data_IF_460124791104
#
_entry.id   IF_460124791104
#
_cell.length_a   1.000
_cell.length_b   1.000
_cell.length_c   1.000
_cell.angle_alpha   90.00
_cell.angle_beta   90.00
_cell.angle_gamma   90.00
#
_symmetry.space_group_name_H-M   'P 1'
#
loop_
_entity.id
_entity.type
_entity.pdbx_description
1 polymer ?
#
# COMPACT_ATOMS: atom_id res chain seq x y z
N UNK A 1 -13.20 -0.19 5.46
CA UNK A 1 -12.67 0.69 5.87
C UNK A 1 -11.03 -0.12 6.75
N UNK A 2 -9.56 0.50 6.29
CA UNK A 2 -8.77 0.00 7.17
C UNK A 2 -8.39 0.80 7.79
N UNK A 3 -8.13 0.38 8.71
CA UNK A 3 -7.28 1.75 10.26
C UNK A 3 -5.53 0.40 10.21
N UNK A 4 -4.80 1.05 10.32
CA UNK A 4 -3.29 0.36 10.41
C UNK A 4 -2.82 1.46 11.50
N UNK A 5 -2.75 0.68 12.56
CA UNK A 5 -1.78 1.01 13.95
C UNK A 5 -0.23 0.75 13.80
N UNK A 6 0.41 1.53 13.62
CA UNK A 6 1.97 0.95 14.19
C UNK A 6 2.63 1.69 15.44
N UNK A 7 2.88 0.71 16.35
CA UNK A 7 3.99 0.93 16.96
C UNK A 7 5.39 1.26 16.86
N UNK A 8 5.76 2.47 16.29
CA UNK A 8 7.20 2.88 15.93
C UNK A 8 7.22 4.06 16.98
N UNK A 9 8.59 4.21 17.41
CA UNK A 9 9.00 5.55 18.27
C UNK A 9 8.06 6.76 17.56
N UNK A 10 7.44 7.04 16.40
CA UNK A 10 6.35 7.94 16.48
C UNK A 10 5.27 7.15 15.59
N UNK A 11 3.91 7.68 15.98
CA UNK A 11 2.90 7.07 16.10
C UNK A 11 2.13 7.63 15.03
N UNK A 12 2.06 7.11 13.37
CA UNK A 12 1.17 6.71 12.19
C UNK A 12 -0.03 6.75 12.49
N UNK A 13 -0.99 7.59 12.56
CA UNK A 13 -2.40 7.19 12.11
C UNK A 13 -2.34 7.10 10.61
N UNK A 14 -3.23 6.48 10.10
CA UNK A 14 -4.32 6.63 8.37
C UNK A 14 -5.61 6.13 8.50
N UNK A 15 -5.88 6.51 7.37
CA UNK A 15 -7.13 6.68 7.71
C UNK A 15 -7.92 6.97 6.18
N UNK A 16 -8.57 5.43 5.48
CA UNK A 16 -8.77 6.54 3.89
C UNK A 16 -9.61 5.70 3.52
N UNK A 17 -10.00 5.69 2.41
CA UNK A 17 -11.11 5.42 1.67
C UNK A 17 -10.15 4.61 -0.08
N UNK A 18 -11.09 3.69 -0.26
CA UNK A 18 -10.15 2.64 -1.48
C UNK A 18 -12.08 2.11 -2.13
N UNK A 19 -12.02 2.76 -3.29
CA UNK A 19 -13.13 2.25 -4.53
C UNK A 19 -11.75 1.38 -5.70
N UNK A 20 -12.50 -0.07 -5.91
CA UNK A 20 -12.35 -0.44 -6.25
C UNK A 20 -12.91 -1.32 -7.65
N UNK A 21 -13.84 -0.46 -8.46
CA UNK A 21 -14.82 -1.53 -9.32
C UNK A 21 -13.69 -2.01 -10.00
N UNK A 22 -14.45 -3.53 -10.79
CA UNK A 22 -14.31 -4.70 -11.39
C UNK A 22 -15.01 -4.88 -12.44
N UNK A 23 -14.14 -5.60 -13.62
CA UNK A 23 -14.48 -5.50 -14.42
C UNK A 23 -14.38 -7.26 -14.70
N UNK A 24 -15.19 -8.19 -15.07
CA UNK A 24 -15.01 -9.91 -15.38
C UNK A 24 -14.72 -9.49 -17.15
N UNK A 25 -13.37 -10.53 -17.48
CA UNK A 25 -13.26 -10.90 -19.00
C UNK A 25 -12.68 -12.50 -19.27
N UNK A 26 -12.67 -12.49 -20.08
CA UNK A 26 -12.55 -14.07 -20.28
C UNK A 26 -11.36 -15.17 -19.31
N UNK A 27 -10.63 -13.99 -19.15
CA UNK A 27 -9.44 -14.50 -18.57
C UNK A 27 -9.11 -13.08 -17.66
N UNK A 28 -9.77 -13.63 -16.50
CA UNK A 28 -9.24 -12.45 -15.43
C UNK A 28 -10.24 -11.28 -15.34
N UNK A 29 -9.85 -10.50 -14.47
CA UNK A 29 -10.60 -9.14 -13.89
C UNK A 29 -9.53 -7.79 -13.86
N UNK A 30 -9.80 -7.11 -14.95
CA UNK A 30 -9.47 -5.69 -15.25
C UNK A 30 -9.92 -5.04 -13.89
N UNK A 31 -9.41 -4.04 -13.12
CA UNK A 31 -9.52 -2.90 -12.22
C UNK A 31 -9.07 -1.95 -12.05
N UNK A 32 -10.30 -0.81 -11.76
CA UNK A 32 -9.38 0.59 -11.62
C UNK A 32 -9.64 0.42 -10.17
N UNK A 33 -8.86 1.27 -9.14
CA UNK A 33 -8.56 1.57 -7.96
C UNK A 33 -7.91 3.00 -7.58
N UNK A 34 -9.01 3.47 -7.13
CA UNK A 34 -8.85 4.77 -6.52
C UNK A 34 -8.88 4.85 -4.83
N UNK A 35 -7.34 5.34 -4.64
CA UNK A 35 -7.61 5.26 -3.39
C UNK A 35 -6.93 6.56 -2.64
N UNK A 36 -7.52 7.62 -1.34
CA UNK A 36 -7.53 8.39 -0.60
C UNK A 36 -6.97 8.01 0.35
N UNK A 37 -5.38 8.75 1.09
CA UNK A 37 -5.80 8.59 2.33
C UNK A 37 -5.15 9.44 3.04
N UNK A 38 -5.21 9.88 4.12
CA UNK A 38 -4.70 10.86 5.21
C UNK A 38 -4.11 10.26 6.22
N UNK A 39 -2.97 10.53 6.29
CA UNK A 39 -2.08 10.50 7.41
C UNK A 39 -1.62 11.44 8.12
N UNK A 40 -1.48 11.36 9.79
CA UNK A 40 -0.80 12.31 10.92
C UNK A 40 0.35 11.72 11.43
N UNK A 41 1.21 12.74 11.60
CA UNK A 41 2.41 11.91 11.57
C UNK A 41 2.82 12.61 12.80
N UNK A 42 2.91 11.96 14.37
CA UNK A 42 3.20 12.62 15.36
C UNK A 42 4.21 12.97 15.54
N UNK A 43 5.51 13.00 14.93
CA UNK A 43 6.64 13.18 15.44
C UNK A 43 7.28 14.16 14.50
N UNK A 44 6.82 13.67 13.22
CA UNK A 44 7.19 15.35 11.89
C UNK A 44 6.19 16.09 11.81
N UNK A 45 5.09 16.49 12.43
CA UNK A 45 4.57 17.48 13.08
C UNK A 45 3.79 17.98 12.06
N UNK A 46 3.42 16.94 10.66
CA UNK A 46 2.61 17.46 9.58
C UNK A 46 1.66 15.85 9.48
N UNK A 47 0.82 16.75 8.25
CA UNK A 47 -0.35 15.82 7.88
C UNK A 47 -0.46 15.64 6.14
N UNK A 48 -0.28 14.45 5.66
CA UNK A 48 -0.55 14.06 4.31
C UNK A 48 -1.58 13.35 4.04
N UNK A 49 -2.20 14.13 2.45
CA UNK A 49 -3.22 13.58 2.00
C UNK A 49 -2.39 13.01 0.63
N UNK A 50 -2.56 11.24 0.49
CA UNK A 50 -2.12 10.47 -0.32
C UNK A 50 -3.16 9.98 -1.04
N UNK A 51 -3.18 10.89 -2.67
CA UNK A 51 -4.21 10.15 -3.90
C UNK A 51 -3.47 9.41 -4.60
N UNK A 52 -4.23 8.13 -4.83
CA UNK A 52 -3.35 7.13 -5.97
C UNK A 52 -4.59 6.48 -6.79
N UNK A 53 -4.37 6.76 -7.88
CA UNK A 53 -5.18 6.37 -9.09
C UNK A 53 -4.67 5.40 -9.85
N UNK A 54 -5.21 4.12 -10.11
CA UNK A 54 -4.17 2.97 -10.83
C UNK A 54 -5.39 2.11 -11.33
N UNK A 55 -4.86 1.39 -12.12
CA UNK A 55 -5.27 0.19 -13.11
C UNK A 55 -4.60 -1.22 -12.93
N UNK A 56 -5.50 -2.08 -12.85
CA UNK A 56 -4.55 -3.55 -12.41
C UNK A 56 -5.92 -4.52 -13.13
N UNK A 57 -4.67 -5.64 -13.64
CA UNK A 57 -5.03 -6.95 -14.11
C UNK A 57 -5.09 -7.91 -13.26
N UNK A 58 -6.03 -8.69 -12.59
CA UNK A 58 -5.68 -9.77 -11.82
C UNK A 58 -6.18 -11.45 -12.24
N UNK A 59 -5.18 -11.76 -12.84
CA UNK A 59 -5.23 -13.78 -13.78
C UNK A 59 -5.02 -14.15 -11.98
N UNK A 60 -5.71 -15.20 -12.65
CA UNK A 60 -5.65 -16.63 -11.47
C UNK A 60 -4.49 -16.90 -10.59
N UNK A 61 -3.25 -16.42 -11.20
CA UNK A 61 -1.51 -17.13 -10.59
C UNK A 61 -1.17 -15.38 -10.49
N UNK A 62 -1.76 -14.00 -11.12
CA UNK A 62 -1.14 -12.81 -11.12
C UNK A 62 -1.60 -11.77 -10.81
N UNK A 63 -1.32 -10.72 -10.52
CA UNK A 63 -1.70 -9.46 -9.86
C UNK A 63 -1.16 -8.08 -11.00
N UNK A 64 -1.33 -7.61 -11.02
CA UNK A 64 -0.16 -6.49 -12.07
C UNK A 64 -0.89 -5.03 -12.30
N UNK A 65 -0.83 -4.17 -11.26
CA UNK A 65 -1.34 -3.27 -11.65
C UNK A 65 -0.21 -1.98 -11.72
N UNK A 66 -0.64 -0.28 -12.53
CA UNK A 66 0.42 0.39 -12.44
C UNK A 66 -0.72 1.46 -12.54
N UNK A 67 0.15 2.98 -11.76
CA UNK A 67 -1.11 3.77 -11.93
C UNK A 67 -0.03 5.12 -12.07
N UNK A 68 -0.71 5.89 -10.82
CA UNK A 68 0.16 7.45 -10.37
C UNK A 68 -0.15 8.02 -8.98
N UNK A 69 0.66 8.48 -8.62
CA UNK A 69 0.13 9.48 -7.01
C UNK A 69 0.27 10.29 -7.05
N UNK A 70 -0.20 11.41 -6.12
CA UNK A 70 0.71 12.52 -5.99
C UNK A 70 0.35 12.83 -3.96
N UNK A 71 1.32 13.36 -3.88
CA UNK A 71 0.63 13.44 -2.47
C UNK A 71 0.98 14.87 -1.97
N UNK A 72 0.12 15.61 -1.20
CA UNK A 72 -0.25 17.12 -0.74
C UNK A 72 0.42 16.81 1.14
N UNK A 73 1.35 17.69 1.53
CA UNK A 73 2.01 17.47 2.69
C UNK A 73 1.46 18.89 3.35
N UNK A 74 0.80 18.65 4.61
CA UNK A 74 -0.13 19.48 5.13
C UNK A 74 0.74 19.92 6.28
N UNK A 75 1.09 21.23 6.62
CA UNK A 75 1.42 21.75 7.93
C UNK A 75 0.39 21.33 8.78
N UNK A 76 0.67 21.50 10.04
CA UNK A 76 -0.27 21.38 11.43
C UNK A 76 -0.43 23.21 11.62
N UNK A 77 -1.34 23.26 12.32
CA UNK A 77 -1.91 24.87 12.49
C UNK A 77 -1.47 25.04 13.82
N UNK A 78 -0.63 24.02 14.51
CA UNK A 78 0.06 24.89 15.64
C UNK A 78 1.39 24.72 15.78
N UNK A 79 2.39 24.91 14.51
CA UNK A 79 3.56 24.76 14.76
C UNK A 79 3.66 26.53 14.58
N UNK A 80 4.57 26.57 15.02
CA UNK A 80 4.65 28.88 15.57
C UNK A 80 5.13 29.04 14.15
N UNK A 81 5.55 28.52 13.37
CA UNK A 81 6.57 29.12 12.09
C UNK A 81 5.32 29.34 10.70
N UNK A 82 5.08 30.77 10.58
CA UNK A 82 4.43 31.00 9.72
C UNK A 82 4.73 30.94 8.71
N UNK A 83 5.19 29.88 8.27
CA UNK A 83 6.02 29.82 6.74
C UNK A 83 5.76 28.53 6.34
N UNK A 84 4.93 27.79 6.61
CA UNK A 84 4.72 26.09 6.19
C UNK A 84 3.46 26.43 5.19
N UNK A 85 3.83 26.18 3.92
CA UNK A 85 2.91 26.50 2.94
C UNK A 85 2.83 25.21 3.11
N UNK A 86 1.38 25.09 2.37
CA UNK A 86 0.88 23.66 1.88
C UNK A 86 1.82 23.11 0.49
N UNK A 87 2.60 21.66 0.55
CA UNK A 87 3.94 21.47 -0.55
C UNK A 87 2.71 20.03 -1.49
N UNK A 88 2.69 20.58 -2.33
CA UNK A 88 1.94 19.52 -3.75
C UNK A 88 3.62 18.83 -4.24
N UNK A 89 3.65 17.41 -4.26
CA UNK A 89 4.87 16.79 -4.28
C UNK A 89 4.06 16.43 -6.40
N UNK A 90 5.28 16.42 -6.80
CA UNK A 90 4.15 15.64 -8.22
C UNK A 90 4.59 14.37 -8.35
N UNK A 91 3.78 14.06 -9.13
CA UNK A 91 2.53 12.95 -10.01
C UNK A 91 4.02 11.61 -9.55
N UNK A 92 3.93 10.75 -8.96
CA UNK A 92 4.84 9.69 -8.94
C UNK A 92 4.08 8.16 -9.25
N UNK A 93 4.83 7.54 -10.70
CA UNK A 93 4.29 6.32 -11.35
C UNK A 93 4.24 5.38 -10.08
N UNK A 94 3.52 4.49 -9.99
CA UNK A 94 3.33 3.59 -9.00
C UNK A 94 2.85 2.31 -9.52
N UNK A 95 3.35 0.93 -9.20
CA UNK A 95 3.46 -0.67 -9.26
C UNK A 95 3.20 -1.24 -8.54
N UNK A 96 2.59 -2.34 -9.11
CA UNK A 96 1.96 -3.53 -8.34
C UNK A 96 2.64 -5.16 -8.93
N UNK A 97 3.37 -5.92 -8.93
CA UNK A 97 3.28 -7.35 -9.42
C UNK A 97 3.13 -8.36 -8.46
N UNK A 98 2.21 -9.18 -8.46
CA UNK A 98 2.07 -10.03 -7.27
C UNK A 98 1.96 -11.30 -7.74
N UNK A 99 2.49 -12.49 -7.51
CA UNK A 99 2.56 -13.83 -8.14
C UNK A 99 1.95 -15.03 -6.89
N UNK A 100 1.02 -15.53 -6.56
CA UNK A 100 0.16 -16.64 -6.39
C UNK A 100 0.58 -17.70 -6.23
N UNK A 101 0.80 -18.69 -5.39
CA UNK A 101 1.43 -20.13 -5.47
C UNK A 101 0.32 -21.11 -5.90
N UNK A 102 -1.39 -20.19 -5.40
CA UNK A 102 -2.54 -21.32 -6.02
C UNK A 102 -3.37 -20.39 -6.62
N UNK A 103 -4.58 -20.65 -7.28
CA UNK A 103 -5.08 -19.68 -7.44
C UNK A 103 -5.65 -19.05 -6.43
N UNK A 104 -5.97 -17.73 -6.97
CA UNK A 104 -6.92 -16.77 -6.53
C UNK A 104 -7.72 -17.02 -5.35
N UNK A 105 -8.64 -18.37 -5.98
CA UNK A 105 -9.79 -18.88 -5.30
C UNK A 105 -9.96 -19.75 -4.52
N UNK A 106 -8.69 -19.99 -4.35
CA UNK A 106 -8.31 -21.31 -3.14
C UNK A 106 -8.77 -20.68 -2.00
N UNK A 107 -9.28 -21.75 -0.92
CA UNK A 107 -9.53 -21.20 0.45
C UNK A 107 -7.93 -21.03 1.24
N UNK A 108 -7.21 -20.98 0.43
CA UNK A 108 -5.56 -20.56 1.27
C UNK A 108 -4.19 -20.43 0.29
N UNK A 109 -3.33 -19.40 0.47
CA UNK A 109 -2.65 -19.12 -0.76
C UNK A 109 -1.48 -18.48 0.33
N UNK A 110 -0.55 -18.24 -0.81
CA UNK A 110 1.01 -17.35 -0.67
C UNK A 110 1.14 -16.78 -1.83
N UNK A 111 1.41 -15.61 -1.23
CA UNK A 111 1.73 -14.37 -2.54
C UNK A 111 3.12 -13.81 -2.51
N UNK A 112 3.71 -13.43 -3.65
CA UNK A 112 5.17 -12.94 -3.55
C UNK A 112 4.71 -11.25 -3.89
N UNK A 113 5.24 -10.16 -3.75
CA UNK A 113 4.36 -9.21 -4.36
C UNK A 113 5.56 -8.04 -4.26
N UNK A 114 6.33 -7.40 -5.45
CA UNK A 114 6.75 -5.85 -5.45
C UNK A 114 5.93 -5.13 -5.88
N UNK A 115 6.02 -3.98 -4.84
CA UNK A 115 5.54 -2.99 -5.11
C UNK A 115 5.98 -1.29 -4.46
N UNK A 116 5.87 -0.84 -4.92
CA UNK A 116 6.23 0.99 -4.63
C UNK A 116 4.93 1.61 -3.79
N UNK A 117 3.70 0.57 -3.89
CA UNK A 117 2.40 1.63 -3.90
C UNK A 117 2.18 2.09 -2.42
N UNK A 118 2.89 1.65 -1.53
CA UNK A 118 2.95 1.74 0.41
C UNK A 118 3.83 2.46 0.44
N UNK A 119 5.18 3.08 -0.52
CA UNK A 119 6.27 3.94 -0.08
C UNK A 119 6.22 5.59 0.00
N UNK A 120 5.54 6.04 0.99
CA UNK A 120 5.02 7.57 1.08
C UNK A 120 5.89 7.83 1.74
N UNK A 121 7.19 7.50 2.50
CA UNK A 121 8.19 7.90 3.62
C UNK A 121 9.38 8.40 3.17
N UNK A 122 9.70 8.04 1.61
CA UNK A 122 10.87 8.34 1.49
C UNK A 122 11.16 8.51 0.48
N UNK A 123 12.35 9.64 -0.07
CA UNK A 123 12.45 10.71 -0.75
C UNK A 123 12.36 10.46 -2.46
N UNK A 124 12.18 8.83 -2.83
CA UNK A 124 12.17 8.31 -3.56
C UNK A 124 10.94 7.29 -3.68
N UNK A 125 10.01 7.33 -3.95
CA UNK A 125 8.70 6.74 -3.98
C UNK A 125 8.62 5.92 -4.92
N UNK A 126 9.59 5.69 -6.06
CA UNK A 126 9.83 4.58 -7.17
C UNK A 126 10.16 3.47 -6.57
N UNK A 127 10.96 3.11 -5.43
CA UNK A 127 11.90 2.74 -5.22
C UNK A 127 10.84 1.32 -4.65
N UNK A 128 11.35 -0.33 -5.11
CA UNK A 128 10.11 -1.59 -4.62
C UNK A 128 10.72 -1.94 -2.98
N UNK A 129 9.43 -2.21 -2.53
CA UNK A 129 9.12 -2.97 -1.30
C UNK A 129 8.94 -4.11 -2.08
N UNK A 130 8.96 -5.61 -1.21
CA UNK A 130 8.48 -6.79 -1.49
C UNK A 130 7.91 -7.51 0.23
N UNK A 131 6.73 -8.11 -0.45
CA UNK A 131 6.20 -8.24 0.27
C UNK A 131 5.87 -9.89 -0.03
N UNK A 132 5.78 -10.47 1.28
CA UNK A 132 5.40 -12.19 1.45
C UNK A 132 3.95 -11.86 2.09
N UNK A 133 3.12 -12.51 1.85
CA UNK A 133 1.70 -12.74 1.85
C UNK A 133 1.04 -13.86 2.30
N UNK A 134 -0.14 -14.23 2.91
CA UNK A 134 -1.14 -15.37 2.73
C UNK A 134 -2.49 -15.11 3.55
N UNK A 135 -3.22 -16.19 2.68
CA UNK A 135 -4.55 -16.03 3.68
C UNK A 135 -4.92 -17.48 3.84
N UNK A 136 -5.65 -17.76 4.84
CA UNK A 136 -6.32 -18.63 5.13
C UNK A 136 -8.11 -18.45 5.13
N UNK A 137 -8.98 -19.15 4.63
CA UNK A 137 -10.31 -19.37 4.74
C UNK A 137 -10.66 -20.39 6.11
N UNK A 138 -10.84 -19.58 6.92
CA UNK A 138 -11.50 -20.40 8.11
C UNK A 138 -12.70 -20.93 7.93
N UNK A 139 -13.61 -20.16 7.19
CA UNK A 139 -14.87 -20.76 6.56
C UNK A 139 -15.68 -19.25 5.49
N UNK A 140 -16.43 -19.69 5.01
CA UNK A 140 -17.05 -18.71 3.75
C UNK A 140 -17.13 -17.38 4.39
N UNK A 141 -17.21 -17.15 5.56
CA UNK A 141 -17.28 -15.22 6.24
C UNK A 141 -15.93 -15.40 6.68
N UNK A 142 -15.42 -15.95 7.16
CA UNK A 142 -14.15 -15.40 7.67
C UNK A 142 -12.60 -15.77 7.40
N UNK A 143 -11.64 -15.26 6.81
CA UNK A 143 -10.24 -14.98 6.08
C UNK A 143 -9.51 -14.67 7.24
N UNK A 144 -8.59 -15.49 7.45
CA UNK A 144 -7.18 -14.63 8.49
C UNK A 144 -6.28 -14.48 7.23
N UNK A 145 -5.35 -12.95 7.72
CA UNK A 145 -4.60 -12.77 6.57
C UNK A 145 -3.51 -12.44 7.64
N UNK A 146 -1.98 -13.08 6.96
CA UNK A 146 -0.67 -12.65 7.28
C UNK A 146 -0.22 -12.27 6.08
N UNK A 147 1.08 -10.67 6.55
CA UNK A 147 2.06 -10.76 5.32
C UNK A 147 2.98 -9.93 6.28
N UNK A 148 4.23 -10.23 5.61
CA UNK A 148 5.61 -9.15 6.45
C UNK A 148 5.83 -8.04 4.60
N UNK A 149 6.61 -7.25 5.22
CA UNK A 149 6.38 -6.40 3.92
C UNK A 149 8.03 -5.62 4.58
N UNK A 150 9.31 -6.14 3.73
CA UNK A 150 10.39 -5.90 3.79
C UNK A 150 10.28 -4.29 2.58
N UNK A 151 11.04 -3.50 2.98
CA UNK A 151 11.62 -1.92 2.36
C UNK A 151 13.19 -2.24 2.67
N UNK A 152 13.83 -1.87 1.01
CA UNK A 152 15.20 -2.10 0.42
C UNK A 152 15.09 -0.81 -0.23
N UNK A 153 15.97 -0.02 -0.01
CA UNK A 153 16.55 0.85 -1.07
C UNK A 153 18.27 0.81 -1.61
N UNK A 154 17.78 1.30 -2.71
CA UNK A 154 19.12 1.35 -3.82
C UNK A 154 19.61 0.08 -4.19
N UNK A 155 18.31 -0.46 -4.51
CA UNK A 155 18.67 -2.05 -5.53
C UNK A 155 18.65 -1.84 -6.55
N UNK A 156 18.77 -1.12 -7.32
CA UNK A 156 18.60 -0.72 -8.89
C UNK A 156 20.29 0.01 -8.93
N UNK A 157 20.59 0.04 -7.53
CA UNK A 157 22.04 1.07 -7.98
C UNK A 157 23.14 -0.06 -7.34
N UNK A 158 23.13 -1.43 -7.24
CA UNK A 158 23.78 -2.31 -6.46
C UNK A 158 24.00 -2.05 -5.11
N UNK A 159 23.63 -1.38 -4.50
CA UNK A 159 23.70 -0.74 -3.32
C UNK A 159 22.37 -0.92 -2.13
N UNK A 160 22.42 -1.94 -2.18
CA UNK A 160 20.56 -2.48 -1.57
C UNK A 160 21.38 -2.02 0.29
N UNK A 161 20.02 -1.03 0.67
CA UNK A 161 20.23 -0.91 1.97
C UNK A 161 18.96 -1.49 2.46
N UNK A 162 19.06 -1.67 4.09
CA UNK A 162 17.47 -2.16 4.35
C UNK A 162 16.98 -1.07 5.28
N UNK A 163 15.73 -0.55 5.08
CA UNK A 163 15.09 0.24 5.99
C UNK A 163 14.73 -0.30 7.12
N UNK A 164 13.93 -1.38 7.00
CA UNK A 164 12.98 -1.70 7.92
C UNK A 164 12.01 -3.31 7.64
N UNK A 165 11.42 -3.54 8.52
CA UNK A 165 10.39 -4.71 8.02
C UNK A 165 9.00 -4.46 8.88
N UNK A 166 7.94 -5.04 8.51
CA UNK A 166 6.32 -4.84 9.18
C UNK A 166 5.90 -6.36 8.69
N UNK A 167 5.68 -6.48 10.06
CA UNK A 167 4.75 -7.67 9.84
C UNK A 167 2.92 -7.24 10.65
N UNK A 168 2.33 -7.58 9.29
CA UNK A 168 0.93 -7.49 9.71
C UNK A 168 0.01 -9.01 9.51
N UNK A 169 -1.11 -8.66 11.03
CA UNK A 169 -1.70 -9.88 11.15
C UNK A 169 -3.18 -9.19 11.37
N UNK A 170 -4.06 -9.88 10.01
CA UNK A 170 -5.84 -9.32 9.55
C UNK A 170 -6.71 -10.52 9.89
N UNK A 171 -7.86 -9.87 10.04
CA UNK A 171 -9.19 -10.57 9.83
C UNK A 171 -10.20 -9.85 8.99
N UNK A 172 -10.48 -10.33 7.57
CA UNK A 172 -11.57 -10.37 6.70
C UNK A 172 -13.17 -10.62 7.43
N UNK A 173 -14.16 -10.30 7.43
CA UNK A 173 -15.20 -10.75 7.38
C UNK A 173 -15.85 -10.16 5.99
N UNK A 174 -16.64 -11.25 5.29
CA UNK A 174 -17.32 -11.57 4.06
C UNK A 174 -18.62 -11.48 4.12
N UNK A 175 -19.33 -11.13 3.37
CA UNK A 175 -20.66 -10.49 3.47
C UNK A 175 -21.44 -11.37 2.26
#
# INVERSE_FOLDING_TARGET
MQANIRTSTANVHTVGVQLRPKFALPVGELYVEDRLMMRWVSRDQFNDLVHALSVGYMMQYVNVQVGMSNRIIMPLPYTLHSQDEMILEPFDAVYRVEAFVRPQSSPWNISLCVSNMDNYQVERMWQPMFYLGGWYDVNEHWRVRLSGKMKLAGMFHLNAHYYGAELRVGAEYRF
#
